data_IF_476550863040
#
_entry.id   IF_476550863040
#
_cell.length_a   1.000
_cell.length_b   1.000
_cell.length_c   1.000
_cell.angle_alpha   90.00
_cell.angle_beta   90.00
_cell.angle_gamma   90.00
#
_symmetry.space_group_name_H-M   'P 1'
#
loop_
_entity.id
_entity.type
_entity.pdbx_description
1 polymer ?
#
# COMPACT_ATOMS: atom_id res chain seq x y z
N UNK A 1 11.49 -38.69 44.12
CA UNK A 1 10.35 -38.42 44.53
C UNK A 1 10.52 -36.54 44.11
N UNK A 2 10.26 -36.26 42.61
CA UNK A 2 9.19 -35.59 42.06
C UNK A 2 8.65 -35.90 40.78
N UNK A 3 7.41 -35.09 40.82
CA UNK A 3 6.33 -35.63 39.94
C UNK A 3 6.46 -35.55 38.51
N UNK A 4 5.73 -36.53 37.52
CA UNK A 4 5.04 -36.05 36.56
C UNK A 4 4.52 -34.52 36.31
N UNK A 5 4.47 -33.96 35.36
CA UNK A 5 3.69 -32.54 35.23
C UNK A 5 1.93 -32.99 34.31
N UNK A 6 0.93 -32.65 35.11
CA UNK A 6 -0.54 -32.57 34.82
C UNK A 6 -0.85 -32.41 33.38
N UNK A 7 -1.66 -33.25 32.74
CA UNK A 7 -2.24 -32.93 31.61
C UNK A 7 -3.35 -31.37 30.97
N UNK A 8 -2.63 -30.72 31.03
CA UNK A 8 -3.71 -29.15 30.66
C UNK A 8 -4.68 -29.59 30.19
N UNK A 9 -5.85 -29.63 30.78
CA UNK A 9 -7.19 -29.78 30.44
C UNK A 9 -8.22 -29.23 29.32
N UNK A 10 -8.50 -29.68 27.84
CA UNK A 10 -9.25 -28.78 26.98
C UNK A 10 -10.45 -28.38 27.48
N UNK A 11 -10.78 -27.42 27.74
CA UNK A 11 -12.06 -26.67 27.99
C UNK A 11 -12.30 -24.92 27.73
N UNK A 12 -12.47 -24.80 26.31
CA UNK A 12 -12.63 -23.71 25.76
C UNK A 12 -14.05 -23.68 25.31
N UNK A 13 -15.53 -23.59 26.08
CA UNK A 13 -16.63 -23.82 25.52
C UNK A 13 -16.80 -22.45 24.40
N UNK A 14 -17.48 -22.78 23.06
CA UNK A 14 -17.84 -22.13 22.37
C UNK A 14 -18.50 -21.09 22.74
N UNK A 15 -18.41 -19.93 23.31
CA UNK A 15 -19.17 -18.47 23.68
C UNK A 15 -19.23 -17.89 22.76
N UNK A 16 -19.00 -17.87 20.84
CA UNK A 16 -19.33 -17.28 19.93
C UNK A 16 -20.82 -17.53 19.14
N UNK A 17 -21.20 -17.57 19.90
CA UNK A 17 -22.76 -17.71 18.91
C UNK A 17 -23.31 -16.61 18.41
N UNK A 18 -22.27 -16.73 17.16
CA UNK A 18 -22.62 -15.55 16.28
C UNK A 18 -24.17 -15.87 15.69
N UNK A 19 -24.66 -15.01 16.13
CA UNK A 19 -26.32 -14.79 15.43
C UNK A 19 -25.39 -14.00 14.53
N UNK A 20 -25.45 -14.44 13.53
CA UNK A 20 -25.00 -14.28 11.65
C UNK A 20 -26.60 -13.05 11.38
N UNK A 21 -26.74 -12.21 11.55
CA UNK A 21 -27.67 -11.34 10.86
C UNK A 21 -27.30 -11.46 9.29
N UNK A 22 -28.32 -12.30 8.53
CA UNK A 22 -28.54 -12.16 7.13
C UNK A 22 -28.17 -10.70 6.49
N UNK A 23 -26.74 -10.39 6.29
CA UNK A 23 -26.38 -9.40 6.11
C UNK A 23 -26.49 -9.42 4.50
N UNK A 24 -27.88 -8.83 4.14
CA UNK A 24 -28.14 -8.90 2.71
C UNK A 24 -27.04 -8.71 1.79
N UNK A 25 -26.92 -9.98 1.04
CA UNK A 25 -25.77 -10.50 -0.03
C UNK A 25 -25.64 -9.00 -0.65
N UNK A 26 -24.40 -8.50 -0.43
CA UNK A 26 -24.00 -7.28 -1.79
C UNK A 26 -24.85 -7.97 -3.18
N UNK A 27 -25.39 -7.10 -4.18
CA UNK A 27 -25.59 -7.35 -5.62
C UNK A 27 -24.59 -7.89 -6.24
N UNK A 28 -23.84 -8.72 -6.35
CA UNK A 28 -22.26 -9.33 -6.98
C UNK A 28 -21.86 -8.40 -8.17
N UNK A 29 -21.38 -7.47 -7.89
CA UNK A 29 -20.47 -6.67 -8.43
C UNK A 29 -19.44 -7.03 -8.88
N UNK A 30 -19.60 -7.34 -10.82
CA UNK A 30 -19.22 -7.68 -11.76
C UNK A 30 -17.64 -6.97 -11.48
N UNK A 31 -16.60 -8.28 -11.44
CA UNK A 31 -14.95 -7.13 -11.16
C UNK A 31 -14.70 -6.58 -12.73
N UNK A 32 -14.02 -5.12 -12.34
CA UNK A 32 -13.39 -5.08 -13.53
C UNK A 32 -12.67 -5.68 -14.02
N UNK A 33 -12.40 -5.66 -15.72
CA UNK A 33 -11.71 -6.16 -16.54
C UNK A 33 -10.22 -5.28 -16.20
N UNK A 34 -9.29 -6.61 -16.03
CA UNK A 34 -8.43 -6.27 -15.73
C UNK A 34 -7.30 -5.38 -16.29
N UNK A 35 -7.95 -5.33 -17.98
CA UNK A 35 -7.28 -4.35 -18.89
C UNK A 35 -7.69 -2.69 -18.71
N UNK A 36 -8.72 -2.76 -17.93
CA UNK A 36 -9.00 -1.40 -17.65
C UNK A 36 -8.83 -0.96 -16.13
N UNK A 37 -8.09 -1.77 -15.24
CA UNK A 37 -7.63 -1.73 -13.94
C UNK A 37 -5.99 -1.31 -14.69
N UNK A 38 -5.53 -1.76 -15.59
CA UNK A 38 -4.33 -1.33 -15.78
C UNK A 38 -4.49 -0.18 -16.14
N UNK A 39 -4.98 0.28 -17.23
CA UNK A 39 -5.24 1.70 -17.90
C UNK A 39 -5.53 2.81 -16.68
N UNK A 40 -6.42 2.80 -16.13
CA UNK A 40 -6.67 3.26 -15.19
C UNK A 40 -5.41 3.53 -13.85
N UNK A 41 -4.26 2.63 -13.84
CA UNK A 41 -3.51 2.69 -13.19
C UNK A 41 -2.56 3.31 -13.61
N UNK A 42 -2.15 3.04 -15.18
CA UNK A 42 -1.37 4.08 -15.61
C UNK A 42 -1.61 5.39 -16.17
N UNK A 43 -3.21 5.41 -16.47
CA UNK A 43 -3.64 7.00 -16.56
C UNK A 43 -3.22 7.60 -15.00
N UNK A 44 -3.33 7.08 -13.88
CA UNK A 44 -3.33 7.80 -12.78
C UNK A 44 -1.78 7.65 -12.19
N UNK A 45 -1.40 6.97 -12.57
CA UNK A 45 0.25 7.20 -12.73
C UNK A 45 1.43 8.39 -13.16
N UNK A 46 0.46 8.90 -14.03
CA UNK A 46 1.72 10.21 -14.58
C UNK A 46 1.30 10.80 -14.23
N UNK A 47 0.91 11.53 -13.16
CA UNK A 47 1.08 12.89 -12.17
C UNK A 47 1.94 12.45 -11.20
N UNK A 48 1.98 11.26 -10.68
CA UNK A 48 3.42 11.05 -9.67
C UNK A 48 4.58 10.86 -10.65
N UNK A 49 4.78 9.90 -11.65
CA UNK A 49 5.84 10.08 -12.41
C UNK A 49 6.60 11.52 -12.52
N UNK A 50 5.63 13.07 -13.37
CA UNK A 50 6.01 13.99 -13.39
C UNK A 50 6.35 14.56 -12.09
N UNK A 51 5.86 14.46 -11.19
CA UNK A 51 6.03 15.13 -9.96
C UNK A 51 7.15 14.28 -9.12
N UNK A 52 7.58 13.14 -9.78
CA UNK A 52 9.27 12.49 -8.85
C UNK A 52 10.31 12.86 -10.32
N UNK A 53 9.94 13.37 -11.55
CA UNK A 53 10.33 14.19 -12.33
C UNK A 53 11.29 14.99 -12.29
N UNK A 54 10.07 15.91 -11.96
CA UNK A 54 9.98 17.63 -11.99
C UNK A 54 10.86 18.03 -10.16
N UNK A 55 10.75 16.75 -9.06
CA UNK A 55 10.80 16.84 -7.69
C UNK A 55 10.10 17.96 -7.22
N UNK A 56 9.30 17.73 -7.51
CA UNK A 56 8.12 19.15 -7.15
C UNK A 56 6.59 18.46 -7.40
N UNK A 57 5.86 19.09 -6.02
CA UNK A 57 4.48 18.72 -6.19
C UNK A 57 3.67 19.70 -6.99
N UNK A 58 3.91 19.80 -8.14
CA UNK A 58 3.67 20.38 -8.91
C UNK A 58 2.17 19.63 -10.05
N UNK A 59 1.32 20.20 -10.02
CA UNK A 59 -0.10 19.48 -10.04
C UNK A 59 -0.33 19.62 -11.73
N UNK A 60 -0.22 18.73 -12.40
CA UNK A 60 -0.29 19.33 -13.87
C UNK A 60 -1.71 19.86 -14.50
N UNK A 61 -2.33 19.57 -13.20
CA UNK A 61 -4.03 19.58 -14.11
C UNK A 61 -4.10 20.91 -12.61
N UNK A 62 -4.60 22.11 -14.06
CA UNK A 62 -4.46 23.20 -13.40
C UNK A 62 -6.41 23.01 -12.27
N UNK A 63 -7.25 21.84 -13.22
CA UNK A 63 -8.52 22.10 -12.77
C UNK A 63 -8.49 21.69 -11.38
N UNK A 64 -7.47 20.48 -10.66
CA UNK A 64 -7.84 20.27 -9.49
C UNK A 64 -7.12 20.84 -8.19
N UNK A 65 -6.54 22.08 -8.40
CA UNK A 65 -6.54 23.57 -7.56
C UNK A 65 -7.22 23.88 -6.85
N UNK A 66 -7.54 22.67 -5.90
CA UNK A 66 -8.75 22.84 -4.54
C UNK A 66 -8.38 23.83 -4.01
N UNK A 67 -8.27 24.87 -3.32
CA UNK A 67 -7.78 25.77 -2.46
C UNK A 67 -7.43 25.00 -0.94
N UNK A 68 -6.55 24.59 -0.81
CA UNK A 68 -5.89 24.17 0.02
C UNK A 68 -6.25 25.75 1.42
N UNK A 69 -7.07 25.06 2.34
CA UNK A 69 -7.64 26.25 3.21
C UNK A 69 -6.46 25.60 4.75
N UNK A 70 -5.42 26.20 4.70
CA UNK A 70 -4.64 26.10 5.17
C UNK A 70 -4.64 26.52 6.83
N UNK A 71 -5.64 26.43 7.50
CA UNK A 71 -6.03 27.04 8.52
C UNK A 71 -5.32 26.23 10.12
N UNK A 72 -6.17 25.17 10.26
CA UNK A 72 -7.07 24.73 11.50
C UNK A 72 -7.05 23.23 11.51
N UNK A 73 -6.30 22.62 10.56
CA UNK A 73 -6.21 20.78 10.75
C UNK A 73 -4.65 20.71 9.94
N UNK A 74 -3.89 21.81 10.29
CA UNK A 74 -2.52 21.65 9.72
C UNK A 74 -1.54 21.42 11.00
N UNK A 75 -2.31 21.60 12.52
CA UNK A 75 -1.08 21.43 12.99
C UNK A 75 -1.25 19.73 13.69
N UNK A 76 -2.26 18.94 13.78
CA UNK A 76 -2.16 17.54 13.88
C UNK A 76 -1.57 16.85 13.02
N UNK A 77 -2.21 17.17 11.43
CA UNK A 77 -1.59 16.61 10.75
C UNK A 77 0.12 16.98 10.50
N UNK A 78 1.03 17.54 10.86
CA UNK A 78 2.32 17.79 10.89
C UNK A 78 2.98 16.71 10.94
N UNK A 79 2.74 16.25 12.74
CA UNK A 79 3.04 15.06 13.23
C UNK A 79 2.95 14.10 12.49
N UNK A 80 1.70 13.42 12.38
CA UNK A 80 1.61 12.42 11.75
C UNK A 80 1.69 11.99 10.51
N UNK A 81 1.81 13.06 9.50
CA UNK A 81 1.85 12.62 7.73
C UNK A 81 3.14 13.82 7.92
N UNK A 82 4.23 13.69 8.89
CA UNK A 82 5.82 14.17 8.17
C UNK A 82 6.05 13.79 6.55
N UNK A 83 5.62 12.32 6.47
CA UNK A 83 6.11 12.05 4.65
C UNK A 83 5.37 12.66 4.02
N UNK A 84 4.31 13.55 4.24
CA UNK A 84 3.97 14.46 3.21
C UNK A 84 4.48 16.07 2.78
N UNK A 85 5.64 16.21 3.56
CA UNK A 85 6.34 17.16 3.16
C UNK A 85 7.91 16.41 2.43
N UNK A 86 7.97 14.95 2.59
CA UNK A 86 9.36 14.78 1.89
C UNK A 86 8.97 14.51 0.58
N UNK A 87 10.42 15.17 -0.09
CA UNK A 87 10.52 15.25 -1.43
C UNK A 87 9.99 13.87 -2.19
N UNK A 88 9.19 14.32 -3.90
CA UNK A 88 8.77 13.09 -4.25
C UNK A 88 9.78 12.10 -4.90
N UNK A 89 10.95 12.52 -5.58
CA UNK A 89 12.26 11.64 -5.10
C UNK A 89 12.52 10.97 -3.87
N UNK A 90 12.53 11.38 -2.73
CA UNK A 90 12.71 10.12 -1.66
C UNK A 90 11.57 9.39 -1.30
N UNK A 91 10.54 9.77 -1.59
CA UNK A 91 9.83 8.75 -1.58
C UNK A 91 9.53 7.70 -1.94
N UNK A 92 9.88 8.15 -3.55
CA UNK A 92 9.90 7.02 -4.27
C UNK A 92 11.40 5.65 -4.28
N UNK A 93 12.56 6.93 -3.73
CA UNK A 93 13.35 5.89 -3.48
C UNK A 93 12.75 5.02 -2.32
N UNK A 94 11.86 5.40 -1.31
CA UNK A 94 11.83 4.76 -0.27
C UNK A 94 10.71 3.80 -0.41
N UNK A 95 9.85 3.88 -1.38
CA UNK A 95 8.80 2.53 -2.19
C UNK A 95 9.52 1.93 -3.01
N UNK A 96 11.17 2.02 -3.53
CA UNK A 96 12.09 1.44 -4.21
C UNK A 96 12.17 0.67 -3.19
N UNK A 97 12.98 1.14 -2.05
CA UNK A 97 13.61 0.05 -0.76
C UNK A 97 12.79 -1.20 -0.12
N UNK A 98 11.72 -0.05 0.21
CA UNK A 98 10.34 -0.98 0.43
C UNK A 98 10.25 -2.26 -0.38
N UNK A 99 10.25 -2.29 -1.84
CA UNK A 99 9.70 -3.44 -2.58
C UNK A 99 11.20 -4.26 -2.42
N UNK A 100 12.32 -3.67 -2.31
CA UNK A 100 13.71 -4.44 -2.16
C UNK A 100 13.44 -5.30 -0.96
N UNK A 101 13.34 -4.94 0.48
CA UNK A 101 12.94 -5.42 1.35
C UNK A 101 11.71 -6.55 1.47
N UNK A 102 10.80 -6.54 0.54
CA UNK A 102 9.93 -7.71 0.42
C UNK A 102 10.26 -8.26 -0.31
N UNK A 103 11.17 -8.20 -1.15
CA UNK A 103 11.62 -9.50 -2.10
C UNK A 103 12.84 -10.25 -1.50
N UNK A 104 13.20 -9.26 -0.09
CA UNK A 104 14.33 -10.39 0.33
C UNK A 104 14.21 -10.93 1.59
N UNK A 105 12.64 -10.95 1.57
CA UNK A 105 11.55 -11.29 3.28
C UNK A 105 10.63 -12.55 2.86
N UNK A 106 9.99 -12.89 3.98
CA UNK A 106 9.24 -13.82 3.95
C UNK A 106 7.62 -12.93 3.34
N UNK A 107 7.70 -11.54 3.74
CA UNK A 107 6.64 -10.65 3.73
C UNK A 107 6.07 -10.93 2.50
N UNK A 108 6.57 -11.11 1.13
CA UNK A 108 6.24 -11.22 0.50
C UNK A 108 4.52 -12.21 -0.10
N UNK A 109 4.56 -12.81 1.16
CA UNK A 109 2.92 -13.52 0.87
C UNK A 109 1.91 -12.72 1.24
N UNK A 110 2.15 -11.39 2.25
CA UNK A 110 1.44 -10.67 2.83
C UNK A 110 1.02 -9.27 2.11
N UNK A 111 2.28 -9.18 1.59
CA UNK A 111 1.95 -7.57 1.22
C UNK A 111 2.36 -7.49 -0.72
N UNK A 112 1.57 -8.28 -1.14
CA UNK A 112 1.67 -7.94 -2.74
C UNK A 112 0.17 -7.75 -3.08
N UNK A 113 0.32 -5.70 -2.66
CA UNK A 113 -1.23 -5.56 -3.32
C UNK A 113 -1.44 -5.85 -4.86
N UNK A 114 -2.87 -6.12 -5.10
CA UNK A 114 -3.48 -6.50 -6.69
C UNK A 114 -2.90 -4.94 -7.23
N UNK A 115 -3.07 -5.28 -8.28
CA UNK A 115 -2.86 -4.58 -9.15
C UNK A 115 -4.34 -2.89 -9.10
N UNK A 116 -5.32 -3.71 -9.07
CA UNK A 116 -6.53 -3.37 -8.36
C UNK A 116 -6.52 -2.18 -7.52
N UNK A 117 -5.76 -2.56 -6.37
CA UNK A 117 -5.94 -1.97 -4.97
C UNK A 117 -5.11 -0.93 -5.26
N UNK A 118 -3.48 -1.04 -6.20
CA UNK A 118 -2.63 0.15 -6.42
C UNK A 118 -3.37 0.59 -6.90
N UNK A 119 -4.32 0.37 -7.98
CA UNK A 119 -5.06 1.57 -8.92
C UNK A 119 -6.25 1.97 -7.80
N UNK A 120 -6.85 1.50 -7.43
CA UNK A 120 -7.85 2.41 -5.95
C UNK A 120 -7.20 3.09 -4.89
N UNK A 121 -5.78 2.68 -4.43
CA UNK A 121 -5.19 3.45 -3.45
C UNK A 121 -4.99 5.36 -4.25
N UNK A 122 -4.55 4.68 -5.63
CA UNK A 122 -4.08 6.11 -6.27
C UNK A 122 -5.49 6.85 -6.81
N UNK A 123 -6.06 6.53 -6.49
CA UNK A 123 -7.30 7.77 -7.24
C UNK A 123 -7.98 7.73 -5.76
N UNK A 124 -8.05 7.30 -4.42
CA UNK A 124 -8.29 8.02 -3.13
C UNK A 124 -7.19 8.71 -2.92
N UNK A 125 -5.69 8.38 -3.62
CA UNK A 125 -5.35 9.67 -2.93
C UNK A 125 -5.28 10.87 -3.79
N UNK A 126 -5.78 10.51 -5.41
CA UNK A 126 -6.09 11.56 -6.19
C UNK A 126 -7.42 12.48 -5.33
N UNK A 127 -8.19 11.80 -4.45
CA UNK A 127 -9.94 11.99 -4.14
C UNK A 127 -9.23 12.90 -3.29
N UNK A 128 -8.48 12.40 -2.09
CA UNK A 128 -8.19 13.59 -0.94
C UNK A 128 -7.13 14.42 -0.53
N UNK A 129 -6.67 14.50 -2.49
CA UNK A 129 -5.56 15.26 -2.69
C UNK A 129 -3.99 15.01 -2.17
N UNK A 130 -3.89 14.01 -1.92
CA UNK A 130 -3.01 13.10 -0.84
C UNK A 130 -1.76 12.52 -1.75
N UNK A 131 -0.09 13.77 -2.19
CA UNK A 131 0.62 13.40 -3.08
C UNK A 131 1.26 12.29 -2.60
N UNK A 132 2.03 12.14 -1.83
CA UNK A 132 2.85 11.14 -1.15
C UNK A 132 2.50 9.54 -1.53
N UNK A 133 1.48 9.08 -1.32
CA UNK A 133 1.34 7.73 -1.58
C UNK A 133 1.32 7.28 -3.13
N UNK A 134 1.22 8.08 -3.80
CA UNK A 134 1.05 7.98 -5.28
C UNK A 134 2.88 7.97 -5.72
N UNK A 135 3.59 9.12 -5.15
CA UNK A 135 4.85 8.25 -5.25
C UNK A 135 5.63 7.33 -4.76
N UNK A 136 5.37 6.98 -3.45
CA UNK A 136 5.63 5.88 -3.04
C UNK A 136 5.46 4.75 -3.71
N UNK A 137 4.25 4.82 -3.89
CA UNK A 137 3.36 3.55 -4.77
C UNK A 137 4.24 3.25 -6.36
N UNK A 138 4.52 4.65 -6.89
CA UNK A 138 5.01 4.38 -8.22
C UNK A 138 6.95 4.01 -7.96
N UNK A 139 7.35 4.00 -6.78
CA UNK A 139 9.15 3.82 -6.88
C UNK A 139 8.24 2.17 -6.50
N UNK A 140 7.36 1.51 -5.53
CA UNK A 140 7.46 0.24 -5.24
C UNK A 140 7.01 -0.70 -6.64
N UNK A 141 6.33 -0.20 -6.96
CA UNK A 141 6.25 -0.56 -8.59
C UNK A 141 7.04 -0.82 -9.82
N UNK A 142 7.95 0.35 -9.99
CA UNK A 142 8.52 0.57 -11.23
C UNK A 142 10.42 -0.08 -10.36
N UNK A 143 10.57 0.02 -9.04
CA UNK A 143 11.69 -0.99 -8.52
C UNK A 143 12.02 -2.61 -8.72
N UNK A 144 10.76 -3.07 -8.81
CA UNK A 144 10.45 -4.62 -9.35
C UNK A 144 11.63 -5.94 -10.10
N UNK A 145 11.65 -4.94 -11.20
CA UNK A 145 12.45 -5.68 -12.31
C UNK A 145 13.71 -5.20 -11.81
N UNK A 146 14.23 -3.97 -11.57
CA UNK A 146 15.31 -3.54 -10.92
C UNK A 146 16.04 -4.41 -10.15
N UNK A 147 15.42 -4.86 -9.39
CA UNK A 147 15.62 -5.56 -7.73
C UNK A 147 16.03 -6.81 -8.21
N UNK A 148 15.04 -7.69 -8.87
CA UNK A 148 15.18 -9.01 -9.84
C UNK A 148 16.67 -9.14 -10.69
N UNK A 149 16.81 -7.81 -11.63
CA UNK A 149 18.28 -7.61 -12.20
C UNK A 149 19.36 -7.93 -11.40
N UNK A 150 19.90 -7.49 -10.16
CA UNK A 150 20.24 -7.40 -9.06
C UNK A 150 20.36 -8.53 -8.29
N UNK A 151 19.74 -9.44 -8.85
CA UNK A 151 19.58 -11.11 -7.87
C UNK A 151 18.94 -10.73 -6.46
N UNK A 152 17.98 -9.54 -6.35
CA UNK A 152 17.51 -9.86 -4.70
C UNK A 152 16.37 -10.56 -4.68
N UNK A 153 16.32 -11.48 -3.48
CA UNK A 153 15.78 -12.72 -3.87
C UNK A 153 15.94 -13.02 -2.01
N UNK A 154 14.78 -13.76 -1.47
CA UNK A 154 14.77 -14.71 -0.41
C UNK A 154 16.17 -15.17 0.19
N UNK A 155 17.20 -15.33 0.93
CA UNK A 155 17.87 -16.22 1.45
C UNK A 155 17.91 -17.57 1.38
N UNK A 156 18.59 -18.31 0.38
CA UNK A 156 18.19 -19.77 0.48
C UNK A 156 18.11 -20.31 1.36
N UNK A 157 17.08 -20.81 1.62
CA UNK A 157 16.79 -22.27 2.71
C UNK A 157 17.57 -22.91 2.86
N UNK A 158 18.84 -23.37 3.66
CA UNK A 158 19.57 -24.38 3.83
C UNK A 158 18.79 -25.22 4.56
N UNK A 159 17.84 -26.38 3.90
CA UNK A 159 17.46 -27.11 4.70
C UNK A 159 18.04 -28.21 5.27
N UNK A 160 18.43 -28.38 6.43
CA UNK A 160 19.29 -28.53 7.04
C UNK A 160 18.45 -29.59 8.27
#
# INVERSE_FOLDING_TARGET
LLMPPAPASSYFPNLFSSSEKKINQPSELKPLSPRLCKALFCATMINPVISVCANEYRSLVPFLKRRSDRGRTAAVYRTIFYFARLKPRLLFVIGSALRALQLTTAVRLVFDPSIGVGAGLNLMALATASRWPSALLLGWAVSKPFWIFLRAGPPERKVQ
#
